data_IF_678270031758
#
_entry.id   IF_678270031758
#
_cell.length_a   1.000
_cell.length_b   1.000
_cell.length_c   1.000
_cell.angle_alpha   90.00
_cell.angle_beta   90.00
_cell.angle_gamma   90.00
#
_symmetry.space_group_name_H-M   'P 1'
#
loop_
_entity.id
_entity.type
_entity.pdbx_description
1 polymer ?
#
# COMPACT_ATOMS: atom_id res chain seq x y z
N UNK A 1 2.87 5.80 -6.62
CA UNK A 1 3.62 6.99 -6.58
C UNK A 1 4.48 7.49 -7.89
N UNK A 2 5.41 6.26 -7.88
CA UNK A 2 5.97 6.32 -9.34
C UNK A 2 5.09 6.37 -10.21
N UNK A 3 4.50 5.17 -10.63
CA UNK A 3 3.01 5.47 -11.58
C UNK A 3 2.48 6.52 -11.65
N UNK A 4 1.91 7.58 -10.85
CA UNK A 4 1.26 8.65 -10.61
C UNK A 4 1.84 9.84 -11.47
N UNK A 5 2.87 9.69 -11.39
CA UNK A 5 4.12 10.65 -11.83
C UNK A 5 4.51 10.21 -13.42
N UNK A 6 5.38 9.03 -13.82
CA UNK A 6 5.75 8.56 -14.48
C UNK A 6 4.54 8.55 -15.82
N UNK A 7 3.44 8.16 -15.23
CA UNK A 7 2.15 8.08 -16.55
C UNK A 7 1.96 9.04 -17.42
N UNK A 8 1.59 10.42 -16.52
CA UNK A 8 1.10 11.31 -17.72
C UNK A 8 2.67 11.99 -18.17
N UNK A 9 3.69 11.41 -18.35
CA UNK A 9 4.85 12.10 -18.61
C UNK A 9 4.87 10.78 -20.12
N UNK A 10 4.94 9.75 -19.40
CA UNK A 10 4.51 8.56 -20.91
C UNK A 10 3.53 8.99 -21.76
N UNK A 11 2.79 9.33 -21.51
CA UNK A 11 1.54 9.75 -22.13
C UNK A 11 1.14 11.01 -22.97
N UNK A 12 2.40 11.91 -22.63
CA UNK A 12 2.85 13.19 -23.23
C UNK A 12 4.27 13.13 -24.41
N UNK A 13 4.92 11.90 -24.09
CA UNK A 13 6.59 11.62 -24.95
C UNK A 13 5.45 11.27 -26.54
N UNK A 14 6.24 12.67 -27.55
CA UNK A 14 6.06 12.47 -28.19
C UNK A 14 6.99 10.96 -29.28
N UNK A 15 5.93 10.49 -30.38
CA UNK A 15 6.96 9.78 -30.98
C UNK A 15 8.14 9.98 -32.12
N UNK A 16 9.08 9.52 -31.89
CA UNK A 16 9.67 9.93 -32.85
C UNK A 16 9.68 10.18 -34.19
N UNK A 17 10.26 10.97 -34.98
CA UNK A 17 10.26 10.68 -36.08
C UNK A 17 10.52 9.52 -37.13
N UNK A 18 11.51 9.35 -36.98
CA UNK A 18 12.20 8.27 -37.52
C UNK A 18 11.44 7.22 -36.37
N UNK A 19 10.77 5.96 -36.81
CA UNK A 19 11.14 4.58 -36.00
C UNK A 19 12.11 3.69 -36.68
N UNK A 20 12.90 3.95 -35.46
CA UNK A 20 13.77 2.52 -36.00
C UNK A 20 12.78 1.26 -35.76
N UNK A 21 12.83 0.41 -36.39
CA UNK A 21 12.76 -1.20 -36.46
C UNK A 21 12.73 -1.73 -35.00
N UNK A 22 11.33 -2.40 -34.51
CA UNK A 22 11.00 -2.35 -33.35
C UNK A 22 12.22 -4.01 -33.25
N UNK A 23 12.89 -4.15 -32.22
CA UNK A 23 13.31 -5.39 -31.28
C UNK A 23 12.55 -5.94 -30.25
N UNK A 24 11.48 -6.21 -30.71
CA UNK A 24 10.69 -6.78 -29.12
C UNK A 24 11.34 -8.34 -28.48
N UNK A 25 11.47 -7.98 -27.42
CA UNK A 25 10.53 -7.25 -26.58
C UNK A 25 10.95 -6.18 -25.66
N UNK A 26 12.01 -5.87 -25.97
CA UNK A 26 13.29 -4.94 -25.07
C UNK A 26 13.57 -3.78 -25.35
N UNK A 27 13.63 -3.62 -26.80
CA UNK A 27 14.08 -2.32 -27.67
C UNK A 27 12.97 -1.61 -28.44
N UNK A 28 12.33 -0.65 -28.10
CA UNK A 28 11.72 -0.35 -28.62
C UNK A 28 11.38 1.74 -28.15
N UNK A 29 11.32 2.31 -28.77
CA UNK A 29 10.84 3.99 -28.58
C UNK A 29 9.58 4.57 -29.34
N UNK A 30 8.94 4.90 -28.21
CA UNK A 30 7.13 5.03 -28.81
C UNK A 30 6.86 5.94 -28.09
N UNK A 31 5.40 6.62 -28.60
CA UNK A 31 4.99 7.39 -27.31
C UNK A 31 3.60 8.03 -27.68
N UNK A 32 3.14 8.29 -26.95
CA UNK A 32 0.97 8.30 -27.31
C UNK A 32 1.43 9.96 -27.78
N UNK A 33 2.10 11.00 -27.08
CA UNK A 33 2.07 12.64 -28.02
C UNK A 33 0.43 12.86 -27.45
N UNK A 34 -0.28 12.87 -26.90
CA UNK A 34 -1.09 12.95 -26.26
C UNK A 34 -1.21 14.25 -26.12
N UNK A 35 -2.11 15.62 -26.26
CA UNK A 35 -2.35 16.51 -25.91
C UNK A 35 -2.40 16.72 -23.93
N UNK A 36 -2.08 17.92 -23.45
CA UNK A 36 -1.99 18.16 -21.91
C UNK A 36 -3.88 18.24 -21.86
N UNK A 37 -4.54 18.43 -22.13
CA UNK A 37 -6.18 18.81 -22.12
C UNK A 37 -6.65 17.07 -22.02
N UNK A 38 -6.23 16.09 -22.96
CA UNK A 38 -6.60 14.78 -23.06
C UNK A 38 -6.20 14.09 -21.70
N UNK A 39 -4.99 14.65 -21.82
CA UNK A 39 -3.62 14.02 -20.39
C UNK A 39 -5.12 14.42 -19.34
N UNK A 40 -5.61 15.65 -18.99
CA UNK A 40 -5.76 16.29 -18.04
C UNK A 40 -7.70 15.52 -17.37
N UNK A 41 -8.12 15.64 -18.81
CA UNK A 41 -9.79 14.71 -18.80
C UNK A 41 -9.16 12.56 -18.23
N UNK A 42 -8.27 12.43 -18.75
CA UNK A 42 -7.87 11.07 -18.41
C UNK A 42 -7.56 10.95 -16.40
N UNK A 43 -6.93 11.99 -15.98
CA UNK A 43 -7.03 12.11 -14.41
C UNK A 43 -7.73 12.24 -13.78
N UNK A 44 -8.56 12.86 -14.10
CA UNK A 44 -9.94 13.28 -14.14
C UNK A 44 -10.92 12.81 -13.67
N UNK A 45 -10.78 11.52 -14.80
CA UNK A 45 -11.87 10.18 -14.90
C UNK A 45 -11.15 9.37 -13.68
N UNK A 46 -9.58 9.34 -13.74
CA UNK A 46 -9.01 8.67 -12.46
C UNK A 46 -9.10 9.29 -10.86
N UNK A 47 -9.36 10.27 -11.14
CA UNK A 47 -9.86 10.99 -9.78
C UNK A 47 -11.32 10.15 -9.24
N UNK A 48 -12.36 10.67 -9.98
CA UNK A 48 -13.46 10.30 -10.05
C UNK A 48 -13.49 8.59 -9.79
N UNK A 49 -13.04 7.95 -10.39
CA UNK A 49 -13.12 6.15 -10.30
C UNK A 49 -12.38 6.01 -8.79
N UNK A 50 -11.35 6.75 -8.08
CA UNK A 50 -10.63 6.58 -7.39
C UNK A 50 -11.48 6.61 -5.62
N UNK A 51 -12.29 7.48 -6.13
CA UNK A 51 -13.08 8.24 -4.91
C UNK A 51 -13.93 6.96 -4.76
N UNK A 52 -15.05 6.51 -5.95
CA UNK A 52 -15.72 5.36 -5.98
C UNK A 52 -15.12 4.19 -5.45
N UNK A 53 -14.14 3.96 -6.20
CA UNK A 53 -13.57 2.74 -5.73
C UNK A 53 -13.18 2.58 -3.91
N UNK A 54 -12.72 3.77 -3.47
CA UNK A 54 -12.68 3.64 -1.90
C UNK A 54 -13.47 3.53 -1.42
N UNK A 55 -14.83 4.49 -2.10
CA UNK A 55 -15.70 4.27 -0.95
C UNK A 55 -16.59 2.46 -1.02
N UNK A 56 -16.80 2.22 -2.06
CA UNK A 56 -17.47 0.82 -1.90
C UNK A 56 -16.70 -0.25 -2.22
N UNK A 57 -15.89 -0.32 -3.13
CA UNK A 57 -14.88 -1.70 -3.54
C UNK A 57 -14.09 -2.16 -2.41
N UNK A 58 -13.26 -0.76 -1.70
CA UNK A 58 -12.48 -1.19 -0.79
C UNK A 58 -13.00 -2.05 0.31
N UNK A 59 -14.01 -1.56 1.30
CA UNK A 59 -15.31 -2.70 2.30
C UNK A 59 -15.21 -3.31 1.92
N UNK A 60 -15.87 -3.67 0.82
CA UNK A 60 -16.66 -5.38 0.09
C UNK A 60 -15.53 -6.14 0.13
N UNK A 61 -14.06 -5.88 -0.59
CA UNK A 61 -13.26 -6.32 -0.99
C UNK A 61 -12.54 -7.21 0.09
N UNK A 62 -11.83 -6.04 0.97
CA UNK A 62 -11.29 -6.45 2.50
C UNK A 62 -12.23 -6.92 3.55
N UNK A 63 -13.37 -7.22 3.31
CA UNK A 63 -14.08 -8.29 4.41
C UNK A 63 -14.00 -9.63 3.85
N UNK A 64 -13.90 -9.27 2.40
CA UNK A 64 -14.28 -11.14 1.84
C UNK A 64 -12.60 -11.95 1.95
N UNK A 65 -11.68 -10.94 1.65
CA UNK A 65 -10.50 -11.45 1.45
C UNK A 65 -9.37 -11.55 2.69
N UNK A 66 -9.75 -10.21 3.39
CA UNK A 66 -8.70 -10.14 4.75
C UNK A 66 -7.21 -9.32 4.19
N UNK A 67 -7.00 -8.47 5.37
CA UNK A 67 -5.79 -7.57 4.44
C UNK A 67 -4.53 -8.23 4.22
N UNK A 68 -4.53 -9.25 5.14
CA UNK A 68 -2.47 -10.07 4.35
C UNK A 68 -3.03 -10.56 2.88
N UNK A 69 -3.81 -11.67 2.81
CA UNK A 69 -4.01 -12.12 1.05
C UNK A 69 -4.38 -10.82 0.39
N UNK A 70 -5.27 -9.46 0.83
CA UNK A 70 -5.28 -8.66 -0.47
C UNK A 70 -3.99 -8.17 -0.52
N UNK A 71 -2.88 -7.55 -0.04
CA UNK A 71 -2.30 -7.00 0.35
C UNK A 71 -0.80 -8.30 -0.63
N UNK A 72 -1.12 -9.37 -0.34
CA UNK A 72 -0.13 -10.13 -1.55
C UNK A 72 -0.48 -10.05 -2.95
N UNK A 73 -1.87 -10.12 -3.15
CA UNK A 73 -2.67 -10.15 -4.13
C UNK A 73 -2.45 -8.84 -4.80
N UNK A 74 -2.39 -7.70 -4.28
CA UNK A 74 -1.81 -6.26 -4.49
C UNK A 74 -0.48 -6.52 -5.25
N UNK A 75 0.79 -6.88 -4.25
CA UNK A 75 2.01 -6.76 -4.61
C UNK A 75 2.13 -7.41 -6.24
N UNK A 76 1.39 -8.73 -6.44
CA UNK A 76 1.47 -9.64 -7.85
C UNK A 76 1.01 -8.52 -8.94
N UNK A 77 -0.40 -8.02 -8.59
CA UNK A 77 -1.31 -7.21 -9.56
C UNK A 77 0.24 -6.17 -9.88
N UNK A 78 0.64 -5.58 -9.07
CA UNK A 78 1.36 -4.26 -9.55
C UNK A 78 2.79 -4.75 -10.49
N UNK A 79 3.15 -5.79 -10.04
CA UNK A 79 4.41 -6.80 -11.00
C UNK A 79 3.52 -6.47 -12.28
N UNK A 80 2.45 -7.03 -12.44
CA UNK A 80 1.93 -7.12 -13.90
C UNK A 80 1.35 -6.20 -14.55
N UNK A 81 1.05 -4.79 -13.86
CA UNK A 81 0.60 -3.69 -14.36
C UNK A 81 2.15 -2.81 -14.69
N UNK A 82 3.09 -3.08 -14.24
CA UNK A 82 4.30 -2.41 -14.41
C UNK A 82 4.91 -2.91 -15.88
N UNK A 83 4.71 -4.16 -15.75
CA UNK A 83 5.39 -4.78 -17.04
C UNK A 83 4.34 -4.54 -18.49
N UNK A 84 2.95 -4.35 -17.96
CA UNK A 84 2.29 -4.71 -19.41
C UNK A 84 1.91 -2.80 -19.84
N UNK A 85 2.25 -2.23 -18.43
CA UNK A 85 2.09 -0.28 -19.21
C UNK A 85 2.97 -0.26 -20.37
N UNK A 86 4.46 -0.57 -20.62
CA UNK A 86 5.03 -0.21 -21.60
C UNK A 86 4.38 -0.62 -23.02
N UNK A 87 3.66 -1.74 -23.09
CA UNK A 87 3.80 -2.29 -24.14
C UNK A 87 1.92 -1.66 -25.00
N UNK A 88 1.45 -1.07 -23.89
CA UNK A 88 0.28 -0.29 -24.29
C UNK A 88 0.61 0.59 -26.08
N UNK A 89 2.37 1.21 -26.02
CA UNK A 89 2.39 1.58 -27.48
C UNK A 89 2.64 0.70 -28.45
N UNK A 90 2.47 -0.20 -28.35
CA UNK A 90 2.51 -1.24 -29.56
C UNK A 90 0.74 -1.58 -29.81
N UNK A 91 0.04 -1.04 -29.09
CA UNK A 91 -1.15 -1.48 -30.05
C UNK A 91 -1.97 -0.08 -30.55
N UNK A 92 -2.40 -0.98 -31.04
CA UNK A 92 -3.41 -0.34 -32.66
C UNK A 92 -3.64 0.89 -32.22
N UNK A 93 -3.73 1.84 -33.29
CA UNK A 93 -4.39 3.42 -32.60
C UNK A 93 -5.42 3.38 -32.25
N UNK A 94 -6.56 2.66 -32.69
CA UNK A 94 -8.17 2.58 -32.54
C UNK A 94 -8.47 1.60 -31.04
N UNK A 95 -7.41 0.95 -30.33
CA UNK A 95 -7.40 0.44 -28.91
C UNK A 95 -6.69 0.85 -27.78
N UNK A 96 -5.43 1.94 -28.44
CA UNK A 96 -4.68 3.00 -27.57
C UNK A 96 -5.44 3.69 -25.98
N UNK A 97 -6.56 4.07 -26.75
CA UNK A 97 -7.24 5.09 -25.39
C UNK A 97 -7.87 3.95 -24.76
N UNK A 98 -8.14 2.87 -25.05
CA UNK A 98 -8.95 1.80 -24.42
C UNK A 98 -8.07 1.07 -23.38
N UNK A 99 -6.72 1.14 -24.18
CA UNK A 99 -6.03 0.23 -23.47
C UNK A 99 -5.39 1.18 -22.07
N UNK A 100 -5.05 2.32 -22.27
CA UNK A 100 -4.88 3.15 -21.27
C UNK A 100 -6.34 3.39 -20.06
N UNK A 101 -7.34 3.34 -20.20
CA UNK A 101 -8.18 3.33 -19.42
C UNK A 101 -8.57 2.20 -18.74
N UNK A 102 -7.64 0.77 -19.45
CA UNK A 102 -8.02 -0.62 -18.28
C UNK A 102 -6.73 -0.43 -17.44
N UNK A 103 -5.80 0.45 -18.16
CA UNK A 103 -4.59 0.47 -16.87
C UNK A 103 -4.71 1.20 -16.25
N UNK A 104 -5.38 2.22 -16.12
CA UNK A 104 -5.80 3.33 -15.16
C UNK A 104 -7.03 2.35 -14.31
N UNK A 105 -7.77 2.28 -14.19
CA UNK A 105 -8.70 1.69 -14.02
C UNK A 105 -8.29 0.35 -12.80
N UNK A 106 -7.15 -0.16 -13.45
CA UNK A 106 -6.46 -1.67 -12.84
C UNK A 106 -5.82 -0.87 -11.71
N UNK A 107 -5.46 -0.08 -12.00
CA UNK A 107 -3.82 0.57 -11.04
C UNK A 107 -4.56 1.27 -9.92
N UNK A 108 -6.00 2.10 -10.75
CA UNK A 108 -6.94 2.42 -9.89
C UNK A 108 -7.38 1.77 -8.46
N UNK A 109 -8.09 0.67 -8.72
CA UNK A 109 -8.51 -0.73 -7.96
C UNK A 109 -7.54 -1.20 -7.23
N UNK A 110 -6.42 -1.29 -7.29
CA UNK A 110 -5.90 -1.99 -6.51
C UNK A 110 -4.52 -0.86 -5.59
N UNK A 111 -4.59 0.40 -6.09
CA UNK A 111 -3.88 1.48 -5.21
C UNK A 111 -5.02 1.77 -4.15
N UNK A 112 -6.02 2.02 -4.53
CA UNK A 112 -6.91 2.09 -3.16
C UNK A 112 -7.80 0.91 -2.43
N UNK A 113 -7.56 -0.42 -2.79
CA UNK A 113 -7.15 -1.36 -1.82
C UNK A 113 -5.93 -1.22 -1.07
N UNK A 114 -4.35 -0.86 -1.63
CA UNK A 114 -3.62 -0.92 -0.89
C UNK A 114 -2.85 0.27 0.37
N UNK A 115 -3.83 0.94 0.49
CA UNK A 115 -3.17 1.87 1.42
C UNK A 115 -4.04 1.36 2.50
N UNK A 116 -5.00 1.39 2.55
CA UNK A 116 -5.85 1.04 3.73
C UNK A 116 -5.36 -0.24 4.22
N UNK A 117 -5.58 -1.86 3.34
CA UNK A 117 -4.78 -2.52 4.20
C UNK A 117 -2.89 -2.51 4.49
N UNK A 118 -2.79 -1.68 3.95
CA UNK A 118 -1.02 -1.28 4.41
C UNK A 118 -0.90 -0.76 5.84
N UNK A 119 -2.16 0.12 6.45
CA UNK A 119 -2.60 0.98 7.07
C UNK A 119 -3.14 -0.32 8.62
N UNK A 120 -4.19 -1.29 8.08
CA UNK A 120 -4.15 -1.71 8.65
C UNK A 120 -3.14 -3.14 9.26
N UNK A 121 -2.52 -3.31 8.76
CA UNK A 121 -1.63 -4.29 8.63
C UNK A 121 -0.34 -4.16 9.43
N UNK A 122 -0.26 -2.64 9.27
CA UNK A 122 0.81 -1.38 9.88
C UNK A 122 0.23 -1.71 11.30
N UNK A 123 -1.12 -1.41 11.61
CA UNK A 123 -1.81 -1.03 13.28
C UNK A 123 -2.30 -2.42 13.52
N UNK A 124 -2.38 -3.76 13.06
CA UNK A 124 -1.85 -5.06 14.04
C UNK A 124 -0.46 -5.53 14.25
N UNK A 125 0.42 -5.13 13.69
CA UNK A 125 1.49 -5.01 13.69
C UNK A 125 2.50 -4.97 15.23
N UNK A 126 2.07 -3.46 15.71
CA UNK A 126 2.16 -3.13 16.65
C UNK A 126 1.76 -4.13 18.50
N UNK A 127 2.86 -4.64 18.55
CA UNK A 127 2.83 -5.41 19.67
C UNK A 127 2.08 -4.61 21.09
N UNK A 128 2.54 -3.11 21.39
CA UNK A 128 1.59 -2.41 22.14
C UNK A 128 1.20 -1.32 21.89
N UNK A 129 -0.09 -0.48 22.21
CA UNK A 129 -0.63 0.73 21.80
C UNK A 129 0.36 1.83 21.65
N UNK A 130 1.38 2.00 22.68
CA UNK A 130 2.28 2.66 23.11
C UNK A 130 3.58 3.20 21.75
N UNK A 131 3.70 1.86 21.11
CA UNK A 131 4.53 1.39 20.10
C UNK A 131 4.08 1.91 18.83
N UNK A 132 2.19 1.84 18.81
CA UNK A 132 1.97 2.42 17.65
C UNK A 132 2.21 3.76 17.11
N UNK A 133 2.37 4.91 18.21
CA UNK A 133 3.04 6.27 17.02
C UNK A 133 4.48 6.13 16.74
N UNK A 134 5.27 5.13 17.16
CA UNK A 134 6.70 4.86 16.56
C UNK A 134 6.49 4.18 16.01
N UNK A 135 5.75 3.49 15.10
CA UNK A 135 5.87 2.48 14.25
C UNK A 135 4.93 3.22 12.93
N UNK A 136 4.43 4.14 13.13
CA UNK A 136 3.49 5.12 12.07
C UNK A 136 4.10 5.83 12.21
N UNK A 137 5.23 6.44 12.91
CA UNK A 137 6.56 7.61 12.63
C UNK A 137 7.20 6.98 11.14
N UNK A 138 7.74 5.93 11.84
CA UNK A 138 9.10 5.29 11.49
C UNK A 138 8.47 5.01 9.80
N UNK A 139 7.07 4.47 9.63
CA UNK A 139 6.20 4.14 8.41
C UNK A 139 6.03 5.45 7.42
N UNK A 140 5.68 6.15 8.51
CA UNK A 140 5.29 7.58 7.34
C UNK A 140 6.54 8.73 6.99
N UNK A 141 7.93 8.47 7.84
CA UNK A 141 8.99 8.92 7.24
C UNK A 141 10.03 8.03 6.38
N UNK A 142 9.75 6.61 6.00
CA UNK A 142 9.88 5.70 5.27
C UNK A 142 9.52 6.16 3.84
N UNK A 143 7.85 6.21 3.85
CA UNK A 143 6.97 6.72 3.37
C UNK A 143 7.46 8.33 2.18
N UNK A 144 7.73 8.83 2.81
CA UNK A 144 8.45 10.18 2.83
C UNK A 144 9.53 10.45 1.92
N UNK A 145 10.32 9.32 2.73
CA UNK A 145 11.60 9.34 1.42
C UNK A 145 11.65 8.56 0.25
N UNK A 146 10.92 7.61 0.15
CA UNK A 146 10.40 7.03 -0.89
C UNK A 146 9.35 7.94 -1.94
N UNK A 147 8.70 8.90 -1.60
CA UNK A 147 7.92 9.68 -2.12
C UNK A 147 9.22 10.87 -2.53
N UNK A 148 10.10 11.24 -1.72
CA UNK A 148 11.60 12.06 -2.17
C UNK A 148 12.22 11.57 -3.56
N UNK A 149 12.75 10.61 -3.00
CA UNK A 149 13.19 10.08 -4.17
C UNK A 149 13.10 9.20 -5.41
N UNK A 150 11.99 8.64 -5.17
CA UNK A 150 11.05 7.52 -5.92
C UNK A 150 11.29 8.61 -7.88
N UNK A 151 10.56 9.37 -7.77
CA UNK A 151 9.81 10.65 -8.66
C UNK A 151 11.53 10.76 -9.60
N UNK A 152 12.26 11.07 -8.88
CA UNK A 152 13.40 11.48 -9.62
C UNK A 152 14.40 10.39 -10.09
N UNK A 153 14.60 9.09 -9.26
CA UNK A 153 14.94 8.22 -10.32
C UNK A 153 13.98 7.43 -11.18
N UNK A 154 13.17 7.11 -11.38
CA UNK A 154 12.00 6.71 -11.98
C UNK A 154 11.91 7.98 -13.29
N UNK A 155 12.10 8.81 -13.27
CA UNK A 155 12.54 10.23 -14.39
C UNK A 155 13.55 10.11 -15.01
N UNK A 156 14.64 9.77 -13.84
CA UNK A 156 15.91 9.73 -14.58
C UNK A 156 16.23 8.50 -15.52
N UNK A 157 15.56 7.16 -15.10
CA UNK A 157 15.56 5.69 -16.16
C UNK A 157 15.08 6.34 -17.27
N UNK A 158 14.01 6.92 -17.36
CA UNK A 158 13.06 7.12 -18.08
C UNK A 158 13.27 8.24 -19.12
N UNK A 159 14.26 8.93 -18.40
CA UNK A 159 15.09 9.61 -19.62
C UNK A 159 16.10 8.67 -20.21
N UNK A 160 16.73 8.28 -19.74
CA UNK A 160 17.94 7.38 -19.70
C UNK A 160 17.79 6.25 -21.24
N UNK A 161 16.77 5.88 -20.72
CA UNK A 161 15.53 4.53 -21.70
C UNK A 161 15.05 5.23 -23.05
N UNK A 162 15.01 6.77 -22.92
CA UNK A 162 14.50 7.20 -24.48
C UNK A 162 16.07 7.29 -25.03
N UNK A 163 16.71 7.68 -24.47
CA UNK A 163 18.14 7.99 -25.45
C UNK A 163 18.92 6.77 -25.70
N UNK A 164 18.66 5.34 -25.29
CA UNK A 164 18.91 4.19 -25.08
C UNK A 164 18.30 3.72 -26.46
N UNK A 165 17.01 3.94 -26.63
CA UNK A 165 16.09 3.01 -27.10
C UNK A 165 15.23 2.00 -26.06
N UNK A 166 15.16 2.53 -24.94
CA UNK A 166 14.59 1.14 -24.18
C UNK A 166 13.23 2.41 -23.02
N UNK A 167 12.07 2.35 -23.63
CA UNK A 167 11.13 3.52 -23.34
C UNK A 167 10.58 2.60 -21.79
N UNK A 168 10.90 1.11 -22.10
CA UNK A 168 10.14 0.29 -20.80
C UNK A 168 11.05 0.53 -19.92
N UNK A 169 12.05 0.83 -19.60
CA UNK A 169 13.23 0.73 -18.65
C UNK A 169 13.13 1.02 -17.45
N UNK A 170 12.44 2.45 -17.28
CA UNK A 170 12.23 2.69 -15.76
C UNK A 170 10.66 2.20 -15.06
N UNK A 171 9.78 1.35 -15.83
CA UNK A 171 8.95 0.48 -16.01
C UNK A 171 9.39 -0.94 -15.39
N UNK A 172 10.30 -1.74 -16.27
CA UNK A 172 10.76 -3.06 -15.59
C UNK A 172 11.49 -2.19 -14.28
N UNK A 173 12.43 -1.97 -14.11
CA UNK A 173 12.92 -1.11 -12.88
C UNK A 173 12.56 -1.34 -11.92
N UNK A 174 10.51 -0.63 -11.96
CA UNK A 174 9.72 -0.47 -10.95
C UNK A 174 9.52 -2.40 -10.69
N UNK A 175 9.27 -2.51 -11.91
CA UNK A 175 8.62 -3.94 -11.93
C UNK A 175 9.42 -5.18 -10.94
N UNK A 176 10.85 -4.79 -11.05
CA UNK A 176 11.71 -5.56 -10.49
C UNK A 176 12.01 -5.30 -8.89
N UNK A 177 11.32 -4.10 -8.79
CA UNK A 177 10.92 -3.41 -7.18
C UNK A 177 10.28 -4.25 -6.39
N UNK A 178 8.86 -4.56 -7.50
CA UNK A 178 7.76 -5.01 -6.86
C UNK A 178 7.75 -6.22 -6.75
N UNK A 179 8.41 -6.57 -7.67
CA UNK A 179 9.27 -8.65 -7.35
C UNK A 179 9.76 -8.47 -5.90
N UNK A 180 10.60 -7.95 -5.34
CA UNK A 180 11.08 -7.85 -4.25
C UNK A 180 10.17 -7.78 -3.17
N UNK A 181 9.70 -6.37 -3.37
CA UNK A 181 8.12 -6.12 -2.06
C UNK A 181 6.84 -7.32 -2.12
N UNK A 182 6.87 -8.32 -3.20
CA UNK A 182 6.18 -9.34 -3.43
C UNK A 182 6.47 -10.22 -2.39
N UNK A 183 8.17 -11.07 -2.71
CA UNK A 183 9.08 -11.67 -1.88
C UNK A 183 8.85 -11.65 -0.42
N UNK A 184 9.26 -10.36 -0.34
CA UNK A 184 8.76 -10.06 1.45
C UNK A 184 7.52 -9.89 1.75
N UNK A 185 6.71 -9.69 1.05
CA UNK A 185 5.59 -10.22 1.53
C UNK A 185 4.86 -11.14 1.61
N UNK A 186 5.13 -12.35 0.88
CA UNK A 186 5.00 -13.88 1.39
C UNK A 186 5.76 -14.07 2.47
N UNK A 187 7.04 -13.59 2.97
CA UNK A 187 7.38 -14.14 4.44
C UNK A 187 6.57 -13.63 5.29
N UNK A 188 5.65 -12.84 5.50
CA UNK A 188 4.80 -11.90 6.28
C UNK A 188 3.71 -13.15 6.80
N UNK A 189 3.64 -13.12 8.46
CA UNK A 189 2.79 -13.62 8.72
C UNK A 189 2.07 -12.91 9.59
N UNK A 190 0.84 -13.54 9.48
CA UNK A 190 -0.75 -12.13 10.81
C UNK A 190 -0.26 -13.14 11.89
N UNK A 191 -0.46 -12.02 12.96
CA UNK A 191 -0.30 -13.02 14.71
C UNK A 191 -2.28 -13.22 14.67
N UNK A 192 -2.00 -14.02 14.51
CA UNK A 192 -4.16 -14.48 15.15
C UNK A 192 -4.00 -14.06 15.98
N UNK A 193 -5.29 -13.09 16.41
CA UNK A 193 -5.94 -13.14 17.74
C UNK A 193 -5.87 -11.60 18.37
N UNK A 194 -5.74 -10.51 17.37
CA UNK A 194 -6.22 -9.21 18.11
C UNK A 194 -7.56 -8.37 17.68
N UNK A 195 -7.78 -8.81 16.67
CA UNK A 195 -9.44 -8.94 16.24
C UNK A 195 -10.51 -9.30 17.42
N UNK A 196 -10.22 -10.23 18.04
CA UNK A 196 -11.15 -10.79 18.65
C UNK A 196 -11.13 -11.24 19.90
N UNK A 197 -9.89 -10.39 20.80
CA UNK A 197 -9.48 -10.22 21.97
C UNK A 197 -10.54 -8.74 22.76
N UNK A 198 -11.16 -9.00 24.00
CA UNK A 198 -11.91 -7.91 24.20
C UNK A 198 -11.37 -6.09 24.23
N UNK A 199 -11.97 -5.56 23.67
CA UNK A 199 -11.21 -4.16 23.82
C UNK A 199 -10.73 -3.68 25.33
N UNK A 200 -9.42 -3.88 25.69
CA UNK A 200 -9.04 -3.10 26.77
C UNK A 200 -9.92 -2.04 27.13
N UNK A 201 -10.56 -2.11 28.34
CA UNK A 201 -11.17 -0.79 29.04
C UNK A 201 -12.81 -0.96 29.32
N UNK A 202 -13.69 -2.15 28.65
CA UNK A 202 -14.95 -2.78 28.86
C UNK A 202 -15.01 -3.31 30.21
N UNK A 203 -13.97 -4.06 30.60
CA UNK A 203 -13.97 -4.67 32.35
C UNK A 203 -14.18 -3.45 33.51
N UNK A 204 -13.55 -2.31 33.12
CA UNK A 204 -13.21 -1.93 34.31
C UNK A 204 -15.13 -0.91 34.68
N UNK A 205 -15.72 -0.85 33.25
CA UNK A 205 -16.98 0.26 33.55
C UNK A 205 -18.46 -0.85 33.98
N UNK A 206 -18.09 -2.42 33.69
CA UNK A 206 -18.89 -3.28 34.24
C UNK A 206 -18.56 -4.05 35.63
N UNK A 207 -17.89 -3.58 36.14
CA UNK A 207 -17.55 -4.00 37.80
C UNK A 207 -18.67 -3.20 38.41
N UNK A 208 -19.63 -3.75 39.08
CA UNK A 208 -20.93 -3.31 39.99
C UNK A 208 -20.00 -2.51 40.95
N UNK A 209 -20.42 -1.10 40.93
CA UNK A 209 -19.84 0.18 42.04
C UNK A 209 -20.22 -0.93 43.59
N UNK A 210 -19.11 -0.83 44.00
CA UNK A 210 -19.40 -1.18 45.35
C UNK A 210 -19.63 -0.71 46.03
N UNK A 211 -20.99 -0.81 47.11
CA UNK A 211 -21.81 0.29 47.56
C UNK A 211 -20.75 1.07 48.62
N UNK A 212 -20.28 2.06 49.13
CA UNK A 212 -19.38 3.17 49.54
C UNK A 212 -19.90 2.75 51.44
N UNK A 213 -20.70 1.64 51.98
CA UNK A 213 -20.75 1.87 53.18
C UNK A 213 -20.62 0.00 53.86
N UNK A 214 -19.46 -0.04 53.66
CA UNK A 214 -18.96 -0.97 54.93
C UNK A 214 -18.12 -0.30 55.52
N UNK A 215 -17.81 -0.48 57.22
CA UNK A 215 -16.74 0.27 57.73
C UNK A 215 -15.86 -1.12 58.00
N UNK A 216 -14.78 -0.56 58.03
CA UNK A 216 -13.45 -1.59 58.30
C UNK A 216 -13.50 -2.36 59.29
N UNK A 217 -13.64 -3.79 59.40
CA UNK A 217 -13.61 -4.67 60.37
C UNK A 217 -12.20 -4.91 60.56
N UNK A 218 -11.53 -4.53 61.88
CA UNK A 218 -10.15 -4.89 61.99
C UNK A 218 -10.26 -6.03 62.65
N UNK A 219 -9.96 -6.80 61.92
CA UNK A 219 -9.38 -8.40 61.96
C UNK A 219 -7.88 -7.98 62.95
N UNK A 220 -8.19 -8.04 64.40
CA UNK A 220 -6.67 -8.10 64.89
C UNK A 220 -6.14 -9.88 64.65
N UNK A 221 -5.01 -9.50 63.59
CA UNK A 221 -4.35 -11.12 64.27
C UNK A 221 -3.80 -11.03 64.96
N UNK A 222 -4.07 -11.56 65.96
CA UNK A 222 -3.30 -12.61 67.16
C UNK A 222 -2.16 -13.51 67.04
N UNK A 223 -1.19 -12.79 66.47
CA UNK A 223 0.08 -13.22 66.70
C UNK A 223 1.31 -13.10 67.81
N UNK A 224 1.15 -13.81 68.93
CA UNK A 224 2.43 -13.19 69.76
C UNK A 224 2.11 -14.14 70.70
N UNK A 225 2.07 -15.41 71.17
CA UNK A 225 2.23 -16.13 71.96
C UNK A 225 2.73 -17.72 71.88
N UNK A 226 3.99 -17.96 71.46
CA UNK A 226 4.36 -19.40 72.20
C UNK A 226 6.39 -18.98 71.91
N UNK A 227 6.70 -18.14 72.69
CA UNK A 227 8.05 -18.28 73.07
C UNK A 227 8.58 -18.28 73.87
N UNK A 228 8.15 -18.93 75.17
CA UNK A 228 9.10 -19.16 76.88
C UNK A 228 8.38 -20.66 77.31
N UNK A 229 8.85 -21.62 77.24
CA UNK A 229 9.32 -22.90 77.77
C UNK A 229 10.13 -23.45 77.09
N UNK A 230 11.65 -23.50 77.47
CA UNK A 230 12.51 -24.20 78.01
C UNK A 230 14.01 -23.30 78.02
N UNK A 231 14.17 -23.58 78.75
CA UNK A 231 15.42 -23.80 79.53
C UNK A 231 15.30 -23.88 81.04
#
# INVERSE_FOLDING_TARGET
MTFDQLFPVFLSTVPPEHREPYHLPFKFVDGFGLDTKTIGIILSVQGVYSMVSTTFIFPLVCRRVGPLHLFRLLALSYFLLYVATPYLVLLPDSLRMTGIYIIIIWKCTFSTLAYPSNAILLANSAPTQNLLGTINGVAASTASLCRAFGPTISGFLYAMGLQTGYSGLAWWCSAAVTVIGAFISFQMTEPRGRLDGPLPGRDEEDSPERPADQPAEQTHSSYGATEARRA
#
